data_IF_216749768060
#
_entry.id   IF_216749768060
#
_cell.length_a   1.000
_cell.length_b   1.000
_cell.length_c   1.000
_cell.angle_alpha   90.00
_cell.angle_beta   90.00
_cell.angle_gamma   90.00
#
_symmetry.space_group_name_H-M   'P 1'
#
loop_
_entity.id
_entity.type
_entity.pdbx_description
1 polymer ?
#
# COMPACT_ATOMS: atom_id res chain seq x y z
N UNK A 1 -12.42 -0.44 -4.79
CA UNK A 1 -14.24 -0.74 -4.71
C UNK A 1 -13.97 -1.66 -6.20
N UNK A 2 -14.97 -2.51 -6.07
CA UNK A 2 -14.90 -4.01 -7.21
C UNK A 2 -15.80 -3.43 -7.82
N UNK A 3 -15.80 -3.52 -9.36
CA UNK A 3 -16.66 -3.17 -10.63
C UNK A 3 -18.19 -3.70 -10.70
N UNK A 4 -18.55 -5.13 -9.82
CA UNK A 4 -19.51 -5.96 -9.59
C UNK A 4 -20.36 -5.20 -8.69
N UNK A 5 -19.55 -4.55 -8.22
CA UNK A 5 -20.43 -3.92 -6.42
C UNK A 5 -20.67 -2.52 -6.50
N UNK A 6 -20.39 -2.46 -7.77
CA UNK A 6 -20.84 -0.54 -7.99
C UNK A 6 -21.67 -0.70 -8.96
N UNK A 7 -22.85 0.36 -8.81
CA UNK A 7 -24.34 0.16 -9.72
C UNK A 7 -23.19 0.96 -11.44
N UNK A 8 -23.77 0.40 -12.18
CA UNK A 8 -23.25 0.60 -13.49
C UNK A 8 -23.20 2.08 -13.84
N UNK A 9 -24.03 2.79 -13.35
CA UNK A 9 -23.84 4.69 -13.88
C UNK A 9 -22.93 4.99 -13.10
N UNK A 10 -22.21 4.09 -11.65
CA UNK A 10 -20.96 5.21 -11.10
C UNK A 10 -19.97 4.34 -11.22
N UNK A 11 -19.67 3.37 -11.87
CA UNK A 11 -18.38 2.46 -12.58
C UNK A 11 -17.41 3.20 -13.42
N UNK A 12 -16.13 3.65 -13.19
CA UNK A 12 -15.26 3.93 -13.61
C UNK A 12 -15.11 3.24 -15.26
N UNK A 13 -14.94 3.82 -16.10
CA UNK A 13 -14.96 3.13 -17.91
C UNK A 13 -13.59 3.06 -17.91
N UNK A 14 -13.37 1.58 -17.56
CA UNK A 14 -12.29 0.41 -17.12
C UNK A 14 -12.33 -0.46 -17.97
N UNK A 15 -11.14 -1.10 -19.00
CA UNK A 15 -11.43 -2.38 -19.62
C UNK A 15 -11.13 -3.38 -18.34
N UNK A 16 -10.94 -4.49 -18.64
CA UNK A 16 -10.28 -5.40 -17.95
C UNK A 16 -8.62 -5.31 -17.73
N UNK A 17 -8.09 -4.48 -19.38
CA UNK A 17 -6.45 -4.72 -19.04
C UNK A 17 -6.60 -3.63 -18.48
N UNK A 18 -6.84 -2.34 -18.67
CA UNK A 18 -7.16 -0.98 -17.78
C UNK A 18 -6.54 -1.40 -16.33
N UNK A 19 -7.20 -2.25 -15.21
CA UNK A 19 -7.66 -2.66 -13.97
C UNK A 19 -6.57 -3.46 -13.71
N UNK A 20 -6.29 -4.67 -14.95
CA UNK A 20 -4.91 -5.58 -14.91
C UNK A 20 -3.78 -4.69 -14.93
N UNK A 21 -3.49 -3.30 -15.35
CA UNK A 21 -1.99 -2.42 -15.62
C UNK A 21 -2.86 -1.81 -14.33
N UNK A 22 -3.37 -1.17 -13.61
CA UNK A 22 -3.49 -0.12 -12.36
C UNK A 22 -3.68 -1.06 -11.44
N UNK A 23 -3.74 -2.88 -11.33
CA UNK A 23 -3.42 -3.16 -9.92
C UNK A 23 -1.83 -3.91 -10.06
N UNK A 24 -1.35 -3.86 -11.42
CA UNK A 24 -0.01 -4.34 -11.20
C UNK A 24 1.36 -3.51 -10.65
N UNK A 25 0.87 -2.09 -11.39
CA UNK A 25 1.68 -1.08 -11.09
C UNK A 25 1.43 -0.37 -9.42
N UNK A 26 -0.08 -0.49 -9.10
CA UNK A 26 0.05 -0.10 -7.50
C UNK A 26 0.59 -1.14 -6.85
N UNK A 27 0.85 -2.34 -7.40
CA UNK A 27 1.58 -3.60 -6.17
C UNK A 27 2.60 -3.59 -6.42
N UNK A 28 3.17 -3.18 -7.32
CA UNK A 28 4.67 -3.28 -7.48
C UNK A 28 5.75 -2.80 -6.94
N UNK A 29 6.66 -3.60 -6.73
CA UNK A 29 7.74 -3.59 -5.83
C UNK A 29 8.44 -2.91 -6.58
N UNK A 30 9.89 -1.96 -6.15
CA UNK A 30 11.07 -1.72 -6.31
C UNK A 30 11.57 -3.08 -7.29
N UNK A 31 12.31 -4.18 -6.74
CA UNK A 31 12.49 -5.18 -7.40
C UNK A 31 11.89 -5.46 -8.27
N UNK A 32 10.57 -4.83 -9.16
CA UNK A 32 9.71 -5.89 -9.67
C UNK A 32 10.02 -4.90 -11.17
N UNK A 33 10.10 -3.80 -11.01
CA UNK A 33 10.21 -2.92 -11.80
C UNK A 33 11.11 -2.80 -13.19
N UNK A 34 11.31 -2.98 -14.03
CA UNK A 34 11.98 -2.65 -15.41
C UNK A 34 12.01 -1.75 -15.77
N UNK A 35 11.47 -0.72 -16.16
CA UNK A 35 11.24 0.44 -16.18
C UNK A 35 10.57 1.27 -15.71
N UNK A 36 11.38 2.50 -14.87
CA UNK A 36 12.52 2.36 -14.92
C UNK A 36 12.84 1.57 -13.73
N UNK A 37 14.20 0.77 -14.29
CA UNK A 37 15.21 -0.62 -13.12
C UNK A 37 15.34 0.34 -11.80
N UNK A 38 14.83 -0.19 -10.74
CA UNK A 38 15.80 0.06 -9.34
C UNK A 38 17.04 -0.87 -8.90
N UNK A 39 17.91 -0.39 -9.17
CA UNK A 39 19.39 -1.86 -9.33
C UNK A 39 19.62 -1.71 -7.74
N UNK A 40 19.76 0.28 -6.92
CA UNK A 40 20.08 0.34 -5.60
C UNK A 40 18.92 0.05 -4.86
N UNK A 41 18.95 -0.99 -3.81
CA UNK A 41 18.28 -1.58 -3.35
C UNK A 41 18.57 -1.14 -1.67
N UNK A 42 19.27 -0.74 -1.83
CA UNK A 42 19.24 0.21 -0.33
C UNK A 42 19.32 1.44 0.03
N UNK A 43 18.87 2.44 -1.73
CA UNK A 43 17.60 3.30 -1.77
C UNK A 43 16.50 2.90 -2.09
N UNK A 44 16.06 2.00 -2.54
CA UNK A 44 15.06 1.68 -3.25
C UNK A 44 14.52 -0.10 -2.33
N UNK A 45 14.43 -0.13 -1.09
CA UNK A 45 13.92 -1.19 -0.48
C UNK A 45 12.54 -1.69 -1.10
N UNK A 46 11.99 -2.93 -0.61
CA UNK A 46 10.60 -3.29 -1.29
C UNK A 46 9.50 -2.24 -0.59
N UNK A 47 9.77 -1.58 0.76
CA UNK A 47 9.19 -1.12 1.63
C UNK A 47 8.85 0.21 0.97
N UNK A 48 9.72 0.97 -0.21
CA UNK A 48 9.81 2.02 -0.81
C UNK A 48 8.52 2.45 -1.58
N UNK A 49 7.53 3.56 -0.53
CA UNK A 49 6.64 3.61 -1.41
C UNK A 49 5.02 2.72 -0.65
N UNK A 50 5.46 1.69 0.26
CA UNK A 50 4.34 0.49 0.94
C UNK A 50 4.35 1.17 2.36
N UNK A 51 4.25 2.15 2.89
CA UNK A 51 4.16 2.89 4.09
C UNK A 51 3.51 2.34 5.14
N UNK A 52 2.39 1.84 4.81
CA UNK A 52 1.53 1.09 5.91
C UNK A 52 1.92 -0.29 6.01
N UNK A 53 2.33 -1.05 6.67
CA UNK A 53 2.76 -2.20 7.24
C UNK A 53 4.51 -2.43 7.33
N UNK A 54 5.12 -1.86 5.92
CA UNK A 54 6.37 -1.62 5.76
C UNK A 54 7.58 -0.88 6.06
N UNK A 55 6.62 0.93 6.20
CA UNK A 55 7.47 1.44 5.85
C UNK A 55 8.54 1.96 6.89
N UNK A 56 8.96 1.31 7.93
CA UNK A 56 9.93 1.31 9.10
C UNK A 56 10.99 0.10 8.11
N UNK A 57 11.06 -0.87 7.71
CA UNK A 57 11.61 -1.78 7.61
C UNK A 57 12.38 -1.81 5.77
N UNK A 58 13.17 -1.91 6.00
CA UNK A 58 14.13 -2.24 5.01
C UNK A 58 14.12 -4.25 4.31
N UNK A 59 13.63 -4.90 5.07
CA UNK A 59 13.56 -6.15 4.91
C UNK A 59 12.46 -6.68 3.55
N UNK A 60 13.44 -7.79 2.77
CA UNK A 60 11.97 -7.66 1.62
C UNK A 60 10.94 -8.37 1.60
N UNK A 61 10.06 -7.52 1.54
CA UNK A 61 8.26 -7.83 1.32
C UNK A 61 7.88 -9.84 0.72
N UNK A 62 7.61 -10.31 1.64
CA UNK A 62 6.99 -11.43 1.24
C UNK A 62 6.00 -11.65 0.21
N UNK A 63 5.65 -12.76 -0.69
CA UNK A 63 5.00 -12.45 -2.47
C UNK A 63 3.67 -12.91 -1.66
N UNK A 64 3.03 -12.94 -0.66
CA UNK A 64 2.00 -13.90 0.03
C UNK A 64 1.25 -12.11 0.41
N UNK A 65 2.10 -11.15 0.60
CA UNK A 65 1.20 -10.18 0.53
C UNK A 65 1.15 -8.97 0.00
N UNK A 66 0.53 -8.05 -0.71
CA UNK A 66 0.18 -6.84 -1.52
C UNK A 66 -0.70 -5.87 -1.03
N UNK A 67 0.39 -4.48 -1.40
CA UNK A 67 -0.28 -3.16 -1.35
C UNK A 67 -0.61 -2.85 -2.31
N UNK A 68 -1.75 -2.63 -2.42
CA UNK A 68 -2.05 -1.63 -3.99
C UNK A 68 -2.23 -0.53 -2.97
N UNK A 69 -1.90 0.22 -3.45
CA UNK A 69 -1.48 2.05 -2.53
C UNK A 69 -1.22 3.12 -3.88
N UNK A 70 -1.90 3.89 -2.95
CA UNK A 70 -0.71 5.25 -3.38
C UNK A 70 -0.54 6.06 -2.47
N UNK A 71 0.26 6.36 -1.84
CA UNK A 71 1.26 7.36 -0.91
C UNK A 71 1.03 8.90 -1.55
N UNK A 72 1.36 9.74 -0.57
CA UNK A 72 1.37 11.07 -0.69
C UNK A 72 2.54 11.42 0.35
N UNK A 73 4.09 12.17 -0.02
CA UNK A 73 4.28 12.87 0.68
C UNK A 73 4.58 14.44 0.26
N UNK A 74 4.64 15.32 1.17
CA UNK A 74 4.62 16.70 0.95
C UNK A 74 4.43 17.37 2.29
N UNK A 75 5.25 18.70 2.53
CA UNK A 75 4.87 19.63 3.63
C UNK A 75 4.80 18.74 4.79
N UNK A 76 5.60 17.79 5.58
CA UNK A 76 5.50 17.16 6.93
C UNK A 76 3.82 16.34 6.34
N UNK A 77 3.25 16.22 5.52
CA UNK A 77 2.13 15.25 5.19
C UNK A 77 2.55 13.53 4.94
N UNK A 78 2.39 12.38 5.60
CA UNK A 78 2.17 11.11 4.79
C UNK A 78 0.70 10.88 5.10
N UNK A 79 0.99 10.57 3.91
CA UNK A 79 -0.80 9.60 2.92
C UNK A 79 -0.46 8.56 2.73
N UNK A 80 -0.88 7.54 2.81
CA UNK A 80 -1.01 5.93 2.37
C UNK A 80 -2.89 5.35 2.39
N UNK A 81 -3.33 5.29 1.14
CA UNK A 81 -4.55 4.51 0.67
C UNK A 81 -3.94 3.00 0.15
N UNK A 82 -4.33 2.33 0.92
CA UNK A 82 -4.04 0.64 0.40
C UNK A 82 -5.08 0.07 0.56
N UNK A 83 -5.11 -0.71 -0.33
CA UNK A 83 -6.34 -2.09 -0.09
C UNK A 83 -4.56 -3.28 -0.07
N UNK A 84 -5.25 -3.75 1.26
CA UNK A 84 -3.90 -5.16 1.64
C UNK A 84 -4.76 -6.33 1.15
N UNK A 85 -3.73 -7.21 0.81
CA UNK A 85 -4.10 -8.52 0.10
C UNK A 85 -3.30 -9.30 0.59
N UNK A 86 -3.39 -10.57 1.71
CA UNK A 86 -2.92 -11.53 1.81
C UNK A 86 -3.10 -13.09 1.22
N UNK A 87 -2.51 -13.20 0.43
CA UNK A 87 -2.99 -14.64 -0.52
C UNK A 87 -3.28 -15.65 0.38
N UNK A 88 -2.30 -16.13 1.42
CA UNK A 88 -2.18 -17.30 2.05
C UNK A 88 -2.85 -16.96 3.11
N UNK A 89 -3.30 -16.34 4.27
CA UNK A 89 -3.84 -16.24 5.02
C UNK A 89 -5.90 -15.83 4.72
N UNK A 90 -6.18 -15.10 3.15
CA UNK A 90 -6.91 -15.25 2.69
C UNK A 90 -7.93 -14.15 3.00
N UNK A 91 -6.91 -12.72 3.21
CA UNK A 91 -7.41 -11.44 3.97
C UNK A 91 -7.41 -10.68 3.12
N UNK A 92 -7.79 -9.52 2.78
CA UNK A 92 -8.48 -8.51 2.42
C UNK A 92 -8.79 -6.85 3.15
N UNK A 93 -8.44 -6.17 3.11
CA UNK A 93 -9.14 -4.92 3.81
C UNK A 93 -8.45 -3.73 2.92
N UNK A 94 -9.20 -1.93 3.32
CA UNK A 94 -8.71 -1.50 2.75
C UNK A 94 -8.34 -0.65 3.87
N UNK A 95 -7.39 0.11 3.86
CA UNK A 95 -6.95 1.26 5.01
C UNK A 95 -6.25 2.45 4.66
N UNK A 96 -6.86 3.63 5.16
CA UNK A 96 -6.65 4.81 4.36
C UNK A 96 -5.97 5.88 5.53
N UNK A 97 -4.88 6.06 6.00
CA UNK A 97 -4.30 7.10 6.84
C UNK A 97 -3.85 8.52 6.51
N UNK A 98 -3.66 9.19 7.09
CA UNK A 98 -3.14 11.02 6.54
C UNK A 98 -2.42 10.88 8.02
N UNK A 99 -1.63 11.44 7.87
CA UNK A 99 -0.67 11.38 9.61
C UNK A 99 0.41 13.20 8.89
N UNK A 100 0.48 14.09 9.86
CA UNK A 100 0.85 15.02 9.67
C UNK A 100 2.45 14.97 10.90
N UNK A 101 3.62 15.02 10.23
CA UNK A 101 4.66 15.35 11.29
C UNK A 101 5.58 16.61 10.97
N UNK A 102 5.36 17.65 11.02
CA UNK A 102 6.32 18.66 10.85
C UNK A 102 5.75 19.89 12.69
N UNK A 103 6.84 19.43 13.21
CA UNK A 103 6.65 19.82 14.73
C UNK A 103 6.93 21.27 15.08
N UNK A 104 7.91 21.98 13.92
CA UNK A 104 8.52 23.71 13.68
C UNK A 104 7.24 24.22 13.13
N UNK A 105 6.06 23.58 12.65
CA UNK A 105 5.06 23.97 11.85
C UNK A 105 5.38 25.24 10.87
N UNK A 106 6.55 24.78 10.43
CA UNK A 106 6.98 25.48 9.10
C UNK A 106 7.24 24.81 7.79
N UNK A 107 6.70 25.46 6.76
CA UNK A 107 6.28 24.75 5.53
C UNK A 107 7.27 24.92 4.83
N UNK A 108 7.99 23.74 3.54
CA UNK A 108 8.58 24.14 2.39
C UNK A 108 9.89 24.18 3.87
N UNK A 109 10.36 23.66 4.58
CA UNK A 109 11.86 23.94 4.61
C UNK A 109 12.70 22.98 4.58
N UNK A 110 11.91 21.49 4.68
CA UNK A 110 12.31 20.35 4.16
C UNK A 110 12.87 19.85 5.54
N UNK A 111 12.24 20.59 6.66
CA UNK A 111 12.37 19.83 7.87
C UNK A 111 10.88 19.17 8.57
N UNK A 112 11.26 17.73 8.27
CA UNK A 112 9.72 16.69 8.90
C UNK A 112 10.48 15.56 9.60
N UNK A 113 9.82 15.41 10.24
CA UNK A 113 9.97 14.03 11.12
C UNK A 113 9.70 12.63 10.26
N UNK A 114 9.84 12.64 9.19
CA UNK A 114 9.26 11.17 8.17
C UNK A 114 9.55 9.86 8.49
N UNK A 115 10.97 9.86 9.28
CA UNK A 115 11.72 8.67 9.24
C UNK A 115 11.93 8.29 10.62
N UNK A 116 11.94 9.26 11.48
CA UNK A 116 11.69 9.13 13.03
C UNK A 116 10.24 8.50 13.61
N UNK A 117 9.28 9.51 12.84
CA UNK A 117 7.95 9.58 13.95
C UNK A 117 7.06 9.15 12.43
N UNK A 118 6.72 9.22 11.04
CA UNK A 118 6.00 9.22 10.10
C UNK A 118 5.88 7.79 9.98
N UNK A 119 7.20 7.48 9.39
CA UNK A 119 7.38 5.82 8.47
C UNK A 119 6.69 5.20 9.90
N UNK A 120 7.63 4.81 10.86
CA UNK A 120 7.48 4.27 12.35
C UNK A 120 5.84 3.93 12.25
N UNK A 121 4.90 4.93 12.78
CA UNK A 121 3.50 5.51 13.11
C UNK A 121 2.71 4.57 11.85
N UNK A 122 3.02 4.89 10.36
CA UNK A 122 1.97 4.17 9.40
C UNK A 122 2.52 2.85 9.58
N UNK A 123 3.70 2.47 9.51
CA UNK A 123 3.95 0.86 9.55
C UNK A 123 3.19 0.18 10.73
N UNK A 124 2.89 0.16 11.88
CA UNK A 124 2.29 -0.07 13.14
C UNK A 124 1.51 -0.15 13.28
N UNK A 125 0.40 1.66 12.60
CA UNK A 125 -0.93 1.49 12.24
C UNK A 125 -1.05 -0.05 11.05
N UNK A 126 -0.55 -0.14 9.75
CA UNK A 126 -0.82 -1.13 9.25
C UNK A 126 -1.11 -2.39 10.03
N UNK A 127 0.15 -3.13 10.50
CA UNK A 127 0.60 -3.76 11.15
C UNK A 127 -0.65 -3.99 12.33
N UNK A 128 -0.82 -3.17 13.34
CA UNK A 128 -2.20 -3.41 14.06
C UNK A 128 -3.18 -3.79 13.32
N UNK A 129 -3.46 -3.03 12.46
CA UNK A 129 -4.91 -3.59 11.72
C UNK A 129 -5.00 -4.56 11.24
N UNK A 130 -3.82 -5.04 10.22
CA UNK A 130 -3.43 -6.45 9.49
C UNK A 130 -3.64 -7.86 10.95
N UNK A 131 -3.10 -7.74 11.76
CA UNK A 131 -3.15 -8.72 13.29
C UNK A 131 -4.88 -8.94 13.42
N UNK A 132 -5.05 -7.48 13.46
CA UNK A 132 -7.07 -7.77 13.67
C UNK A 132 -7.51 -8.21 12.87
N UNK A 133 -7.54 -7.99 11.15
CA UNK A 133 -8.15 -9.30 10.30
C UNK A 133 -7.61 -9.92 10.48
N UNK A 134 -6.71 -10.69 10.47
CA UNK A 134 -6.15 -11.85 10.67
C UNK A 134 -6.99 -12.99 11.49
N UNK A 135 -7.68 -11.97 13.18
CA UNK A 135 -8.04 -12.76 13.70
C UNK A 135 -9.90 -12.63 13.84
N UNK A 136 -10.49 -11.85 12.80
CA UNK A 136 -11.36 -11.88 12.91
C UNK A 136 -12.44 -12.73 11.56
N UNK A 137 -13.17 -13.25 12.45
CA UNK A 137 -14.01 -14.27 12.02
C UNK A 137 -14.78 -13.73 10.56
N UNK A 138 -14.57 -14.41 9.54
CA UNK A 138 -15.29 -14.04 8.21
C UNK A 138 -16.14 -14.78 7.70
N UNK A 139 -17.76 -14.57 7.72
CA UNK A 139 -18.60 -15.14 7.15
C UNK A 139 -18.77 -16.49 5.61
N UNK A 140 -17.39 -15.16 4.74
CA UNK A 140 -16.69 -15.96 3.54
C UNK A 140 -15.72 -15.46 3.20
N UNK A 141 -14.73 -16.25 3.07
CA UNK A 141 -13.57 -15.83 2.31
C UNK A 141 -13.27 -15.02 1.32
N UNK A 142 -12.74 -13.73 0.90
CA UNK A 142 -12.76 -13.23 -0.43
C UNK A 142 -11.67 -14.18 -1.35
N UNK A 143 -12.42 -14.30 -2.79
CA UNK A 143 -11.49 -14.51 -4.25
C UNK A 143 -11.02 -13.65 -4.10
N UNK A 144 -9.64 -13.73 -4.09
CA UNK A 144 -8.44 -12.82 -4.43
C UNK A 144 -7.31 -13.18 -6.01
N UNK A 145 -8.42 -13.81 -6.44
CA UNK A 145 -7.54 -14.43 -7.67
C UNK A 145 -7.31 -13.24 -8.29
N UNK A 146 -8.48 -12.06 -8.58
CA UNK A 146 -8.41 -10.85 -9.49
C UNK A 146 -6.93 -9.59 -8.98
N UNK A 147 -6.31 -10.21 -7.89
CA UNK A 147 -5.05 -9.77 -7.45
C UNK A 147 -3.85 -9.96 -7.99
N UNK A 148 -3.92 -11.25 -8.63
CA UNK A 148 -2.69 -12.07 -9.02
C UNK A 148 -2.43 -11.63 -10.47
N UNK A 149 -1.58 -10.31 -10.25
CA UNK A 149 -1.36 -9.78 -11.34
C UNK A 149 0.41 -9.53 -11.81
N UNK A 150 1.14 -10.17 -10.93
CA UNK A 150 2.85 -10.34 -10.96
C UNK A 150 2.76 -11.87 -11.27
N UNK A 151 1.82 -12.92 -11.56
CA UNK A 151 1.93 -14.59 -12.02
C UNK A 151 2.32 -14.41 -13.54
#
# INVERSE_FOLDING_TARGET
MFPESVPEGQRFRLTEEDRRFLYRYMSMLPRESVEPAYPDREAYPDSYVKLLLFGDSGDPITGHVRLFNKVGQAYGYLIDNAYVVDFEAGVEFLLTAVLQVNQNRIYNDDQYEYDEVGLPFMARLGRAVYRFELQRERARRPDLSRFRVHD
#
